data_IF_431783004052
#
_entry.id   IF_431783004052
#
_cell.length_a   1.000
_cell.length_b   1.000
_cell.length_c   1.000
_cell.angle_alpha   90.00
_cell.angle_beta   90.00
_cell.angle_gamma   90.00
#
_symmetry.space_group_name_H-M   'P 1'
#
loop_
_entity.id
_entity.type
_entity.pdbx_description
1 polymer ?
#
# COMPACT_ATOMS: atom_id res chain seq x y z
N UNK A 1 1.79 -0.27 17.88
CA UNK A 1 -0.07 0.32 17.83
C UNK A 1 -0.03 0.26 16.70
N UNK A 2 -1.15 -0.11 15.57
CA UNK A 2 -0.94 0.02 14.04
C UNK A 2 -1.91 1.49 14.13
N UNK A 3 -1.70 2.29 13.06
CA UNK A 3 -2.54 3.42 12.38
C UNK A 3 -3.88 2.95 11.69
N UNK A 4 -5.11 2.99 11.61
CA UNK A 4 -6.10 2.94 10.88
C UNK A 4 -6.40 4.30 9.58
N UNK A 5 -6.41 3.89 8.44
CA UNK A 5 -7.13 4.94 7.23
C UNK A 5 -8.14 4.45 6.37
N UNK A 6 -9.48 5.29 6.16
CA UNK A 6 -10.49 4.97 5.01
C UNK A 6 -9.51 5.53 3.82
N UNK A 7 -9.04 4.34 2.65
CA UNK A 7 -8.15 4.74 1.64
C UNK A 7 -8.90 5.23 0.80
N UNK A 8 -9.54 6.19 0.06
CA UNK A 8 -10.34 5.95 -1.73
C UNK A 8 -9.05 5.75 -2.77
N UNK A 9 -8.70 5.94 -3.73
CA UNK A 9 -7.70 5.71 -4.96
C UNK A 9 -8.40 5.43 -6.17
N UNK A 10 -8.12 6.51 -7.03
CA UNK A 10 -8.15 6.30 -8.71
C UNK A 10 -7.25 6.01 -9.34
N UNK A 11 -6.79 4.70 -9.74
CA UNK A 11 -6.13 4.46 -10.61
C UNK A 11 -6.14 4.19 -12.45
N UNK A 12 -5.34 4.84 -12.77
CA UNK A 12 -5.43 4.66 -14.42
C UNK A 12 -4.10 4.18 -14.65
N UNK A 13 -4.33 3.83 -16.18
CA UNK A 13 -3.66 2.60 -16.84
C UNK A 13 -2.23 3.70 -18.02
N UNK A 14 -1.97 3.93 -18.38
CA UNK A 14 -1.15 4.36 -19.14
C UNK A 14 0.06 3.99 -20.40
N UNK A 15 0.08 4.34 -21.58
CA UNK A 15 1.02 3.78 -22.61
C UNK A 15 2.85 4.05 -21.88
N UNK A 16 3.36 3.28 -22.47
CA UNK A 16 4.79 3.60 -22.16
C UNK A 16 6.13 4.70 -22.57
N UNK A 17 4.62 5.51 -23.49
CA UNK A 17 5.19 6.42 -24.29
C UNK A 17 4.40 7.46 -23.79
N UNK A 18 3.80 7.45 -22.82
CA UNK A 18 3.22 8.78 -21.88
C UNK A 18 4.17 9.41 -21.30
N UNK A 19 3.56 10.79 -21.44
CA UNK A 19 4.41 12.43 -21.15
C UNK A 19 2.97 12.95 -20.23
N UNK A 20 3.67 12.94 -18.79
CA UNK A 20 2.78 14.22 -18.25
C UNK A 20 2.24 15.47 -18.31
N UNK A 21 1.02 15.43 -18.88
CA UNK A 21 0.75 17.30 -19.52
C UNK A 21 1.56 18.80 -18.68
N UNK A 22 1.78 19.03 -19.07
CA UNK A 22 2.49 20.51 -19.01
C UNK A 22 1.36 21.21 -17.50
N UNK A 23 1.70 21.18 -16.37
CA UNK A 23 0.76 21.13 -15.24
C UNK A 23 0.34 22.46 -14.78
N UNK A 24 1.52 23.48 -15.55
CA UNK A 24 1.92 24.90 -15.63
C UNK A 24 0.59 25.96 -15.24
N UNK A 25 -0.61 25.76 -16.05
CA UNK A 25 -1.30 26.26 -16.30
C UNK A 25 -3.05 26.47 -15.11
N UNK A 26 -1.90 24.82 -14.02
CA UNK A 26 -3.04 24.43 -12.63
C UNK A 26 -2.44 24.98 -11.41
N UNK A 27 -1.12 25.59 -11.64
CA UNK A 27 -0.27 25.95 -10.64
C UNK A 27 -0.94 27.42 -9.78
N UNK A 28 -1.45 27.46 -8.92
CA UNK A 28 -1.85 29.03 -8.52
C UNK A 28 -0.38 29.64 -8.58
N UNK A 29 -1.05 31.38 -8.43
CA UNK A 29 0.08 33.04 -8.48
C UNK A 29 1.27 32.41 -7.76
N UNK A 30 1.33 31.85 -6.58
CA UNK A 30 2.40 31.79 -5.79
C UNK A 30 2.47 29.90 -5.35
N UNK A 31 2.14 29.45 -6.06
CA UNK A 31 2.79 28.06 -6.01
C UNK A 31 3.90 27.61 -6.92
N UNK A 32 4.44 26.24 -7.20
CA UNK A 32 5.01 25.97 -7.66
C UNK A 32 4.87 24.58 -7.65
N UNK A 33 5.62 24.17 -9.09
CA UNK A 33 5.56 22.69 -9.05
C UNK A 33 6.73 21.79 -9.27
N UNK A 34 6.52 20.97 -8.07
CA UNK A 34 7.70 19.77 -7.98
C UNK A 34 8.01 18.89 -8.67
N UNK A 35 8.93 18.43 -9.03
CA UNK A 35 9.47 17.35 -9.67
C UNK A 35 9.77 16.08 -9.02
N UNK A 36 10.06 14.97 -8.50
CA UNK A 36 10.19 14.09 -7.96
C UNK A 36 10.65 12.71 -8.49
N UNK A 37 11.54 12.00 -8.25
CA UNK A 37 11.50 10.79 -8.51
C UNK A 37 11.68 10.00 -6.78
N UNK A 38 10.63 8.93 -6.67
CA UNK A 38 10.89 8.26 -5.82
C UNK A 38 10.86 6.88 -5.87
N UNK A 39 11.36 6.52 -4.94
CA UNK A 39 11.74 4.51 -5.28
C UNK A 39 11.09 3.62 -4.04
N UNK A 40 10.17 3.05 -4.92
CA UNK A 40 9.49 2.34 -3.61
C UNK A 40 9.94 0.83 -4.07
N UNK A 41 10.14 0.09 -3.13
CA UNK A 41 10.17 -1.20 -3.40
C UNK A 41 9.23 -2.15 -2.28
N UNK A 42 8.92 -3.20 -2.30
CA UNK A 42 7.15 -3.73 -1.73
C UNK A 42 7.39 -4.97 -2.17
N UNK A 43 7.50 -5.76 -0.83
CA UNK A 43 7.32 -7.34 -0.51
C UNK A 43 6.11 -7.18 -0.03
N UNK A 44 5.44 -8.61 -0.82
CA UNK A 44 3.96 -9.15 -0.39
C UNK A 44 3.77 -10.23 -0.03
N UNK A 45 2.86 -10.50 1.26
CA UNK A 45 2.85 -11.81 1.99
C UNK A 45 1.62 -12.01 1.61
N UNK A 46 1.57 -13.60 1.73
CA UNK A 46 0.05 -14.40 1.64
C UNK A 46 0.77 -15.48 1.78
N UNK A 47 -0.60 -16.39 1.99
CA UNK A 47 -0.31 -17.73 2.18
C UNK A 47 -0.07 -18.58 0.75
N UNK A 48 0.59 -20.13 1.21
CA UNK A 48 0.75 -20.81 -0.34
C UNK A 48 -0.34 -20.98 -1.23
N UNK A 49 -1.33 -20.90 -0.96
CA UNK A 49 -2.74 -21.10 -1.74
C UNK A 49 -3.04 -19.30 -2.02
N UNK A 50 -2.29 -18.35 -1.53
CA UNK A 50 -3.02 -16.99 -1.71
C UNK A 50 -4.49 -16.90 -1.47
N UNK A 51 -4.54 -17.43 -0.17
CA UNK A 51 -5.85 -16.81 0.74
C UNK A 51 -6.11 -15.50 0.83
N UNK A 52 -5.50 -14.87 1.16
CA UNK A 52 -5.53 -13.18 1.10
C UNK A 52 -5.84 -12.58 0.22
N UNK A 53 -5.01 -12.64 -1.43
CA UNK A 53 -5.43 -12.51 -2.46
C UNK A 53 -7.21 -12.94 -3.07
N UNK A 54 -7.63 -13.58 -2.52
CA UNK A 54 -8.80 -14.22 -2.51
C UNK A 54 -9.86 -13.78 -2.15
N UNK A 55 -9.40 -12.75 -0.98
CA UNK A 55 -10.30 -12.25 -0.29
C UNK A 55 -10.34 -10.86 0.18
N UNK A 56 -9.47 -10.61 -1.62
CA UNK A 56 -9.20 -8.82 -1.59
C UNK A 56 -8.42 -8.48 -0.64
N UNK A 57 -7.41 -9.29 0.06
CA UNK A 57 -6.59 -8.37 1.10
C UNK A 57 -5.47 -8.07 0.54
N UNK A 58 -4.54 -7.03 0.96
CA UNK A 58 -3.53 -7.16 0.60
C UNK A 58 -2.36 -6.61 1.96
N UNK A 59 -1.53 -7.44 2.33
CA UNK A 59 -0.59 -7.31 3.27
C UNK A 59 0.89 -7.09 2.71
N UNK A 60 1.32 -5.73 2.52
CA UNK A 60 2.48 -5.63 2.61
C UNK A 60 3.86 -5.11 3.18
N UNK A 61 4.95 -5.23 3.47
CA UNK A 61 6.10 -4.09 3.80
C UNK A 61 6.62 -3.34 1.94
N UNK A 62 6.50 -1.85 2.84
CA UNK A 62 6.97 -1.41 1.64
C UNK A 62 8.55 -0.83 2.58
N UNK A 63 9.21 -0.35 1.17
CA UNK A 63 10.72 0.51 1.42
C UNK A 63 11.52 0.94 0.50
N UNK A 64 12.24 1.96 0.57
CA UNK A 64 12.88 2.84 -0.21
C UNK A 64 12.64 4.40 0.48
N UNK A 65 12.12 5.17 -0.51
CA UNK A 65 12.02 6.70 0.02
C UNK A 65 10.44 7.40 0.97
N UNK A 66 9.64 7.01 0.49
CA UNK A 66 8.73 7.38 1.04
C UNK A 66 7.63 6.33 1.70
N UNK A 67 6.37 6.34 2.53
CA UNK A 67 5.59 5.66 2.64
C UNK A 67 5.91 3.84 3.00
N UNK A 68 6.61 4.29 3.50
CA UNK A 68 7.97 3.03 4.44
C UNK A 68 7.28 1.98 5.58
N UNK A 69 7.11 0.59 5.75
CA UNK A 69 7.14 0.16 6.74
C UNK A 69 5.70 -1.10 6.49
N UNK A 70 5.27 -1.46 7.48
CA UNK A 70 3.79 -2.74 6.97
C UNK A 70 2.29 -1.83 6.71
N UNK A 71 1.91 -2.63 5.50
CA UNK A 71 0.48 -1.88 5.01
C UNK A 71 -0.50 -3.45 4.68
N UNK A 72 -1.37 -3.15 5.62
CA UNK A 72 -2.84 -3.99 5.00
C UNK A 72 -3.85 -3.22 4.73
N UNK A 73 -4.32 -3.63 3.30
CA UNK A 73 -5.29 -3.21 2.93
C UNK A 73 -6.81 -3.94 3.06
N UNK A 74 -7.57 -3.84 3.33
CA UNK A 74 -9.08 -4.57 3.59
C UNK A 74 -9.98 -4.10 2.91
N UNK A 75 -11.32 -4.89 2.31
CA UNK A 75 -11.83 -3.67 1.26
C UNK A 75 -13.18 -3.50 2.23
N UNK A 76 -13.37 -2.33 1.95
CA UNK A 76 -14.76 -1.66 2.86
C UNK A 76 -15.21 -0.96 1.67
N UNK A 77 -16.34 -1.32 0.87
CA UNK A 77 -17.16 -0.74 -0.57
C UNK A 77 -16.41 -0.35 -1.31
N UNK A 78 -16.45 0.96 -1.58
CA UNK A 78 -15.76 1.62 -2.62
C UNK A 78 -14.30 2.00 -2.36
N UNK A 79 -13.95 2.02 -1.29
CA UNK A 79 -12.74 2.31 -0.26
C UNK A 79 -12.26 1.00 0.07
N UNK A 80 -10.64 1.46 0.94
CA UNK A 80 -10.19 0.24 1.65
C UNK A 80 -10.16 0.74 3.35
N UNK A 81 -10.60 -0.25 4.20
CA UNK A 81 -9.64 0.82 5.15
C UNK A 81 -7.81 -0.54 5.41
N UNK A 82 -7.31 0.98 5.69
CA UNK A 82 -5.54 0.56 5.65
C UNK A 82 -4.84 0.59 6.96
N UNK A 83 -4.77 -0.52 6.99
CA UNK A 83 -3.66 -0.62 8.63
C UNK A 83 -2.13 -0.73 8.37
N UNK A 84 -1.30 0.62 9.50
CA UNK A 84 -0.51 0.51 9.21
C UNK A 84 0.35 0.55 10.31
N UNK A 85 1.54 -0.14 10.33
CA UNK A 85 2.81 -0.36 11.20
C UNK A 85 4.23 0.44 10.72
N UNK A 86 5.00 0.88 11.59
CA UNK A 86 6.07 1.75 10.49
C UNK A 86 7.06 0.32 10.31
N UNK A 87 7.96 0.33 9.99
CA UNK A 87 8.79 -0.39 9.17
C UNK A 87 9.76 -1.34 10.68
N UNK A 88 9.81 -2.79 10.93
CA UNK A 88 10.40 -3.05 11.92
C UNK A 88 11.90 -3.92 11.62
N UNK A 89 12.55 -4.12 12.37
CA UNK A 89 14.16 -4.33 12.43
C UNK A 89 14.00 -6.11 11.53
N UNK A 90 12.61 -6.43 11.74
CA UNK A 90 12.75 -8.31 10.85
C UNK A 90 12.07 -7.75 10.04
N UNK A 91 12.33 -9.00 8.86
CA UNK A 91 11.46 -9.08 7.29
C UNK A 91 10.07 -9.42 7.70
N UNK A 92 10.27 -10.35 8.71
CA UNK A 92 8.97 -11.25 9.59
C UNK A 92 7.55 -10.27 9.18
N UNK A 93 6.20 -10.62 9.19
CA UNK A 93 4.73 -10.10 9.24
C UNK A 93 4.71 -10.05 10.90
N UNK A 94 4.65 -9.17 11.79
CA UNK A 94 4.75 -8.64 12.87
C UNK A 94 3.22 -9.28 13.17
N UNK A 95 3.45 -9.54 14.45
CA UNK A 95 1.89 -10.57 15.37
C UNK A 95 0.48 -9.67 15.14
N UNK A 96 0.90 -8.17 15.42
CA UNK A 96 -0.05 -7.62 15.18
C UNK A 96 -0.80 -7.73 13.94
N UNK A 97 -0.43 -7.89 12.76
CA UNK A 97 -0.79 -7.99 11.40
C UNK A 97 -1.19 -9.61 11.04
N UNK A 98 -0.60 -10.50 11.18
CA UNK A 98 -0.54 -11.81 11.21
C UNK A 98 -1.83 -12.15 12.06
N UNK A 99 -1.85 -11.80 13.38
CA UNK A 99 -3.19 -11.80 14.08
C UNK A 99 -4.32 -11.40 13.24
N UNK A 100 -4.34 -10.29 12.58
CA UNK A 100 -5.48 -9.42 11.61
C UNK A 100 -5.95 -10.39 11.01
N UNK A 101 -5.28 -11.12 10.41
CA UNK A 101 -5.82 -11.51 8.81
C UNK A 101 -5.64 -13.24 9.31
N UNK A 102 -5.33 -13.80 10.44
CA UNK A 102 -5.18 -14.99 10.72
C UNK A 102 -6.35 -16.10 10.28
N UNK A 103 -7.29 -15.57 10.32
CA UNK A 103 -8.71 -16.34 9.91
C UNK A 103 -8.89 -16.56 8.65
N UNK A 104 -8.51 -14.99 8.03
CA UNK A 104 -8.77 -15.05 6.24
C UNK A 104 -7.53 -16.01 6.07
N UNK A 105 -6.56 -16.29 6.51
CA UNK A 105 -5.32 -17.01 5.99
C UNK A 105 -5.38 -18.56 7.35
N UNK A 106 -6.93 -18.79 7.72
CA UNK A 106 -6.77 -19.93 8.42
C UNK A 106 -6.14 -20.38 9.07
N UNK A 107 -4.96 -19.90 9.79
CA UNK A 107 -4.26 -20.40 10.78
C UNK A 107 -2.54 -20.92 9.42
N UNK A 108 -2.56 -20.55 8.46
CA UNK A 108 -1.75 -21.06 6.97
C UNK A 108 0.00 -20.13 7.42
N UNK A 109 0.63 -20.36 7.49
CA UNK A 109 2.07 -19.05 7.35
C UNK A 109 1.67 -18.29 6.31
N UNK A 110 1.73 -16.79 6.42
CA UNK A 110 2.23 -15.93 5.55
C UNK A 110 3.53 -15.61 4.84
#
# INVERSE_FOLDING_TARGET
>A
MAAEQTEREDKYDVSLDFVVPALGDLVPDQGREDIDTIRLDSVYFDTADRDLLRHHLTLRRRSGDDDLGWQLKVPAGDARTEVRLPPTGDESVPDELANAVSGVALGKPL
#
